data_IF_235897933741
#
_entry.id   IF_235897933741
#
_cell.length_a   1.000
_cell.length_b   1.000
_cell.length_c   1.000
_cell.angle_alpha   90.00
_cell.angle_beta   90.00
_cell.angle_gamma   90.00
#
_symmetry.space_group_name_H-M   'P 1'
#
loop_
_entity.id
_entity.type
_entity.pdbx_description
1 polymer ?
#
# COMPACT_ATOMS: atom_id res chain seq x y z
N UNK A 1 -13.59 -23.79 39.37
CA UNK A 1 -12.93 -22.80 38.95
C UNK A 1 -11.64 -23.80 37.80
N UNK A 2 -12.08 -23.46 36.83
CA UNK A 2 -10.84 -23.03 35.44
C UNK A 2 -11.38 -22.68 34.29
N UNK A 3 -10.52 -21.28 34.34
CA UNK A 3 -10.41 -20.61 33.45
C UNK A 3 -9.49 -21.00 32.47
N UNK A 4 -9.61 -20.84 31.44
CA UNK A 4 -8.65 -21.02 30.39
C UNK A 4 -9.14 -20.17 29.37
N UNK A 5 -8.92 -19.32 29.65
CA UNK A 5 -9.62 -17.84 28.66
C UNK A 5 -7.84 -17.95 27.39
N UNK A 6 -8.50 -18.19 25.66
CA UNK A 6 -8.16 -17.33 24.54
C UNK A 6 -7.49 -18.68 23.75
N UNK A 7 -8.09 -19.20 22.67
CA UNK A 7 -7.23 -20.07 21.65
C UNK A 7 -7.41 -18.34 20.70
N UNK A 8 -6.21 -17.77 21.04
CA UNK A 8 -5.64 -16.99 20.22
C UNK A 8 -5.51 -17.55 18.62
N UNK A 9 -6.49 -16.88 18.10
CA UNK A 9 -6.98 -16.89 16.68
C UNK A 9 -5.68 -16.40 15.14
N UNK A 10 -4.60 -17.60 15.16
CA UNK A 10 -3.58 -17.43 14.63
C UNK A 10 -4.08 -17.65 13.01
N UNK A 11 -4.60 -17.12 12.47
CA UNK A 11 -5.27 -17.37 11.04
C UNK A 11 -3.70 -17.01 10.37
N UNK A 12 -3.29 -18.25 10.50
CA UNK A 12 -1.94 -17.95 9.30
C UNK A 12 -2.47 -17.88 8.08
N UNK A 13 -2.23 -16.88 7.21
CA UNK A 13 -2.71 -17.11 5.71
C UNK A 13 -1.39 -17.69 4.90
N UNK A 14 -1.52 -18.66 4.53
CA UNK A 14 -0.26 -19.77 3.99
C UNK A 14 -0.96 -19.13 2.25
N UNK A 15 -0.13 -18.56 1.77
CA UNK A 15 -0.28 -17.84 0.21
C UNK A 15 0.94 -18.57 -0.41
N UNK A 16 0.18 -19.61 -1.19
CA UNK A 16 0.63 -20.66 -1.97
C UNK A 16 1.30 -19.60 -3.00
N UNK A 17 2.76 -19.22 -3.41
CA UNK A 17 3.42 -18.80 -4.91
C UNK A 17 2.97 -19.24 -5.74
N UNK A 18 1.99 -19.09 -6.69
CA UNK A 18 1.13 -19.40 -7.83
C UNK A 18 1.86 -17.71 -8.08
N UNK A 19 3.39 -18.39 -8.78
CA UNK A 19 4.03 -17.71 -9.82
C UNK A 19 2.94 -17.95 -11.10
N UNK A 20 1.62 -17.55 -10.95
CA UNK A 20 1.68 -17.15 -12.99
C UNK A 20 1.46 -15.48 -12.40
N UNK A 21 2.46 -14.76 -13.06
CA UNK A 21 2.29 -14.10 -13.52
C UNK A 21 0.86 -13.08 -14.10
N UNK A 22 0.09 -12.35 -13.46
CA UNK A 22 -1.14 -12.07 -13.87
C UNK A 22 -0.97 -10.93 -14.82
N UNK A 23 -1.25 -11.11 -15.98
CA UNK A 23 -0.53 -9.91 -17.06
C UNK A 23 -1.17 -8.48 -16.43
N UNK A 24 -0.74 -7.46 -16.83
CA UNK A 24 -0.55 -6.37 -16.36
C UNK A 24 -2.42 -6.20 -16.31
N UNK A 25 -3.05 -6.19 -17.95
CA UNK A 25 -4.45 -6.02 -17.52
C UNK A 25 -5.52 -6.74 -16.74
N UNK A 26 -5.04 -8.06 -15.93
CA UNK A 26 -6.00 -8.34 -14.85
C UNK A 26 -5.91 -7.83 -13.56
N UNK A 27 -4.63 -7.06 -13.60
CA UNK A 27 -4.26 -6.51 -12.10
C UNK A 27 -4.77 -4.89 -12.44
N UNK A 28 -5.08 -4.38 -13.27
CA UNK A 28 -5.37 -3.20 -13.62
C UNK A 28 -6.99 -3.10 -13.45
N UNK A 29 -8.05 -4.45 -14.15
CA UNK A 29 -9.10 -4.94 -13.76
C UNK A 29 -9.42 -4.87 -12.31
N UNK A 30 -8.59 -5.81 -11.94
CA UNK A 30 -9.23 -5.78 -10.21
C UNK A 30 -8.94 -4.65 -9.15
N UNK A 31 -8.08 -3.55 -9.92
CA UNK A 31 -7.72 -1.97 -9.10
C UNK A 31 -9.07 -1.15 -9.54
N UNK A 32 -9.61 -1.25 -10.51
CA UNK A 32 -10.56 -0.48 -11.49
C UNK A 32 -11.61 -0.55 -10.39
N UNK A 33 -12.01 -1.82 -9.49
CA UNK A 33 -13.04 -1.68 -8.56
C UNK A 33 -12.80 -1.31 -7.00
N UNK A 34 -11.55 -0.81 -6.86
CA UNK A 34 -10.79 0.26 -5.97
C UNK A 34 -11.34 1.66 -6.06
N UNK A 35 -11.92 2.87 -5.02
CA UNK A 35 -12.50 3.98 -4.92
C UNK A 35 -10.92 4.44 -5.42
N UNK A 36 -11.13 5.75 -6.03
CA UNK A 36 -10.23 6.23 -6.39
C UNK A 36 -10.63 7.92 -5.93
N UNK A 37 -9.31 8.10 -5.14
CA UNK A 37 -9.87 10.19 -4.82
C UNK A 37 -8.81 10.72 -5.46
N UNK A 38 -8.97 11.92 -5.69
CA UNK A 38 -7.74 12.85 -6.35
C UNK A 38 -7.14 13.62 -4.74
N UNK A 39 -5.88 13.35 -5.02
CA UNK A 39 -5.20 14.13 -4.30
C UNK A 39 -4.22 14.95 -4.43
N UNK A 40 -3.55 15.99 -3.47
CA UNK A 40 -2.44 16.55 -3.90
C UNK A 40 -0.61 16.21 -3.09
N UNK A 41 0.37 15.20 -3.75
CA UNK A 41 1.17 15.20 -3.35
C UNK A 41 2.19 15.94 -3.84
N UNK A 42 3.02 16.44 -3.17
CA UNK A 42 3.81 17.59 -3.39
C UNK A 42 3.17 18.73 -4.75
N UNK A 43 2.25 19.42 -4.03
CA UNK A 43 1.13 20.38 -4.85
C UNK A 43 1.06 19.68 -6.16
N UNK A 44 1.27 18.55 -6.51
CA UNK A 44 0.94 17.64 -7.47
C UNK A 44 -0.53 17.03 -7.33
N UNK A 45 -1.36 16.80 -8.40
CA UNK A 45 -2.90 16.59 -8.72
C UNK A 45 -2.92 15.02 -8.65
N UNK A 46 -3.03 14.13 -8.04
CA UNK A 46 -2.78 12.64 -8.70
C UNK A 46 -4.07 11.90 -8.22
N UNK A 47 -4.72 10.76 -8.69
CA UNK A 47 -5.11 9.56 -8.54
C UNK A 47 -5.04 8.48 -7.47
N UNK A 48 -5.00 8.92 -6.08
CA UNK A 48 -5.05 7.61 -5.41
C UNK A 48 -5.77 6.45 -5.43
N UNK A 49 -5.34 5.27 -5.08
CA UNK A 49 -6.80 4.03 -4.74
C UNK A 49 -6.24 4.35 -3.15
N UNK A 50 -8.30 4.24 -2.71
CA UNK A 50 -8.17 3.94 -1.35
C UNK A 50 -8.54 2.31 -0.90
N UNK A 51 -7.52 2.16 0.21
CA UNK A 51 -7.40 0.37 0.09
C UNK A 51 -7.57 0.43 1.75
N UNK A 52 -8.74 0.03 1.92
CA UNK A 52 -8.67 -0.50 3.79
C UNK A 52 -7.90 -1.08 4.28
N UNK A 53 -7.22 -1.78 3.85
CA UNK A 53 -6.63 -2.99 4.30
C UNK A 53 -5.01 -2.05 4.17
N UNK A 54 -5.04 -1.08 4.06
CA UNK A 54 -3.43 -0.48 4.44
C UNK A 54 -3.70 0.62 5.46
N UNK A 55 -3.10 0.86 6.98
CA UNK A 55 -3.13 1.88 7.28
C UNK A 55 -1.79 2.50 7.47
N UNK A 56 -0.95 2.19 6.29
CA UNK A 56 -0.01 3.42 5.81
C UNK A 56 -0.16 4.03 4.13
N UNK A 57 0.16 5.14 3.80
CA UNK A 57 0.01 5.55 2.79
C UNK A 57 1.24 5.46 1.94
N UNK A 58 1.08 4.90 0.28
CA UNK A 58 2.46 4.21 -0.04
C UNK A 58 1.75 5.25 -1.23
N UNK A 59 3.15 6.12 -1.48
CA UNK A 59 3.65 6.89 -2.46
C UNK A 59 4.56 6.26 -3.41
N UNK A 60 4.40 6.52 -4.49
CA UNK A 60 5.34 5.79 -5.65
C UNK A 60 6.98 7.01 -5.44
N UNK A 61 7.32 6.54 -5.66
CA UNK A 61 8.92 7.49 -5.81
C UNK A 61 8.88 8.20 -7.01
N UNK A 62 8.61 8.12 -8.05
CA UNK A 62 8.51 8.96 -8.80
C UNK A 62 7.41 10.22 -8.95
N UNK A 63 6.47 10.07 -7.90
CA UNK A 63 6.03 10.97 -7.82
C UNK A 63 6.68 12.13 -6.87
N UNK A 64 7.49 11.85 -5.84
CA UNK A 64 8.68 12.33 -4.96
C UNK A 64 9.74 12.45 -5.23
N UNK A 65 10.21 13.14 -6.33
CA UNK A 65 11.52 12.76 -6.92
C UNK A 65 12.92 13.45 -6.24
N UNK A 66 12.67 14.47 -5.44
CA UNK A 66 13.39 15.56 -4.72
C UNK A 66 13.17 14.96 -2.86
N UNK A 67 12.34 13.85 -2.31
CA UNK A 67 12.83 13.08 -1.33
C UNK A 67 14.01 12.72 -0.73
N UNK A 68 14.48 13.09 0.05
CA UNK A 68 15.80 12.33 0.76
C UNK A 68 15.38 10.86 1.68
N UNK A 69 15.83 10.06 1.04
CA UNK A 69 15.44 8.82 1.80
C UNK A 69 16.94 8.31 2.48
N UNK A 70 18.11 8.94 2.92
CA UNK A 70 19.13 8.46 3.41
C UNK A 70 19.05 8.35 5.17
N UNK A 71 19.15 7.60 5.82
CA UNK A 71 19.13 7.27 7.04
C UNK A 71 17.65 6.84 6.91
N UNK A 72 16.89 7.09 6.35
CA UNK A 72 15.27 6.47 6.61
C UNK A 72 15.06 5.12 7.03
N UNK A 73 14.67 4.63 8.36
CA UNK A 73 13.78 3.68 8.84
C UNK A 73 13.01 2.65 7.61
N UNK A 74 13.12 1.45 7.18
CA UNK A 74 12.17 0.74 6.10
C UNK A 74 11.27 -0.06 6.71
N UNK A 75 10.53 -0.28 5.88
CA UNK A 75 9.39 -1.31 6.04
C UNK A 75 9.30 -2.10 4.70
N UNK A 76 9.09 -3.50 4.89
CA UNK A 76 8.72 -4.46 3.64
C UNK A 76 7.35 -4.51 3.11
N UNK A 77 6.87 -3.70 2.29
CA UNK A 77 5.83 -4.67 1.94
C UNK A 77 6.01 -5.74 0.57
N UNK A 78 4.41 -6.37 0.96
CA UNK A 78 4.11 -7.73 0.04
C UNK A 78 3.10 -7.65 -0.67
N UNK A 79 2.67 -6.95 -1.85
CA UNK A 79 1.95 -7.13 -2.63
C UNK A 79 1.14 -8.35 -3.17
N UNK A 80 -0.06 -8.83 -3.56
CA UNK A 80 -0.43 -9.51 -3.96
C UNK A 80 -0.22 -10.20 -5.47
N UNK A 81 0.34 -9.78 -6.14
CA UNK A 81 1.34 -10.17 -7.13
C UNK A 81 2.38 -9.67 -7.00
N UNK A 82 3.23 -9.01 -6.58
CA UNK A 82 4.64 -8.54 -6.86
C UNK A 82 5.44 -9.24 -5.79
N UNK A 83 6.92 -9.19 -5.83
CA UNK A 83 7.83 -9.47 -4.98
C UNK A 83 7.88 -8.66 -4.09
N UNK A 84 8.27 -9.24 -2.57
CA UNK A 84 8.43 -8.36 -1.14
C UNK A 84 9.19 -6.86 -1.47
N UNK A 85 8.83 -5.82 -0.85
CA UNK A 85 9.50 -4.63 -2.04
C UNK A 85 10.36 -3.60 -0.67
N UNK A 86 11.20 -3.62 -0.62
CA UNK A 86 11.95 -2.53 0.96
C UNK A 86 11.61 -1.17 0.58
N UNK A 87 10.43 -0.42 1.38
CA UNK A 87 10.68 1.19 1.31
C UNK A 87 11.23 2.07 2.09
N UNK A 88 11.30 3.15 1.76
CA UNK A 88 11.59 3.89 3.16
C UNK A 88 10.58 4.18 3.13
N UNK A 89 10.80 4.78 5.18
CA UNK A 89 9.30 5.64 5.75
C UNK A 89 9.96 6.90 5.53
N UNK A 90 8.96 7.89 4.92
CA UNK A 90 9.66 9.25 4.31
C UNK A 90 8.29 10.38 4.92
N UNK A 91 8.39 11.78 5.33
CA UNK A 91 7.48 12.18 4.93
C UNK A 91 7.17 12.83 3.61
N UNK A 92 5.62 12.85 3.34
CA UNK A 92 5.48 13.41 1.83
C UNK A 92 4.39 14.31 2.82
N UNK A 93 3.95 15.58 1.87
CA UNK A 93 2.96 16.25 1.95
C UNK A 93 1.83 16.16 1.01
N UNK A 94 0.88 15.56 1.50
CA UNK A 94 -0.25 14.87 1.07
C UNK A 94 -1.56 16.31 1.67
N UNK A 95 -2.41 16.29 0.28
CA UNK A 95 -3.67 17.40 1.06
C UNK A 95 -4.88 16.40 0.16
N UNK A 96 -5.91 17.34 0.70
CA UNK A 96 -7.33 16.60 0.05
C UNK A 96 -7.44 17.81 -1.69
N UNK A 97 -7.71 16.84 -2.45
CA UNK A 97 -8.02 18.17 -3.53
C UNK A 97 -9.72 18.38 -2.84
N UNK A 98 -9.91 19.29 -2.67
CA UNK A 98 -11.44 19.58 -2.37
C UNK A 98 -11.32 20.34 -3.60
N UNK A 99 -12.52 20.00 -4.77
CA UNK A 99 -12.84 20.85 -5.64
C UNK A 99 -13.47 21.89 -4.78
N UNK A 100 -12.99 23.09 -5.44
CA UNK A 100 -14.05 24.22 -5.54
C UNK A 100 -15.08 24.28 -6.05
#
# INVERSE_FOLDING_TARGET
MEDTELEDGTVAARVDLLVKVNPRQAIEDKLSKLVKTSISVEGKLVHALVDSGMEITVVKKDLVPGISVEGASTIYLKGIFNPVVKCPLVYVLIGLATGS
#
